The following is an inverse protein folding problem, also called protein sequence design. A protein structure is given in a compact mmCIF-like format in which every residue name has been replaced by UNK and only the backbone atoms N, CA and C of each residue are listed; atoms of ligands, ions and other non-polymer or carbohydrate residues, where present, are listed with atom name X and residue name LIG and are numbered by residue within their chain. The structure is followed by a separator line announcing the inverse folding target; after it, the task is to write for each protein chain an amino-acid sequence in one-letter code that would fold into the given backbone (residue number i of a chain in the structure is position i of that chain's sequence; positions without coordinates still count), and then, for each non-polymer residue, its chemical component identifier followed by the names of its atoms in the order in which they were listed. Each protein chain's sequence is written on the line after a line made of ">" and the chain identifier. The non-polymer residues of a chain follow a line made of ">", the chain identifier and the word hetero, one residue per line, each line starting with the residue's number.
data_IF_459236708449
#
_entry.id   IF_459236708449
#
_cell.length_a   1.000
_cell.length_b   1.000
_cell.length_c   1.000
_cell.angle_alpha   90.00
_cell.angle_beta   90.00
_cell.angle_gamma   90.00
#
_symmetry.space_group_name_H-M   'P 1'
#
loop_
_entity.id
_entity.type
_entity.pdbx_description
1 polymer ?
#
# COMPACT_ATOMS: atom_id res chain seq x y z
N UNK A 1 3.59 12.47 -9.03
CA UNK A 1 2.30 11.96 -8.30
C UNK A 1 2.31 12.04 -6.68
N UNK A 2 3.39 12.77 -6.28
CA UNK A 2 3.83 12.52 -4.96
C UNK A 2 3.34 13.94 -4.61
N UNK A 3 2.64 14.04 -3.78
CA UNK A 3 2.78 16.06 -3.03
C UNK A 3 3.25 15.52 -1.41
N UNK A 4 3.99 16.45 -0.94
CA UNK A 4 3.70 16.13 0.58
C UNK A 4 2.60 16.75 0.85
N UNK A 5 2.05 17.57 0.60
CA UNK A 5 0.77 18.25 1.22
C UNK A 5 -0.70 17.05 0.78
N UNK A 6 -0.19 15.88 0.11
CA UNK A 6 -1.66 15.28 -0.42
C UNK A 6 -1.95 14.47 0.76
N UNK A 7 -3.19 14.11 0.89
CA UNK A 7 -3.75 13.23 2.06
C UNK A 7 -4.07 12.06 1.07
N UNK A 8 -2.91 11.70 -0.20
CA UNK A 8 -3.42 10.37 -0.57
C UNK A 8 -2.30 9.46 -0.49
N UNK A 9 -2.07 8.19 0.43
CA UNK A 9 -0.72 7.34 0.18
C UNK A 9 -1.09 6.53 -0.92
N UNK A 10 0.04 6.12 -1.42
CA UNK A 10 0.43 4.93 -2.39
C UNK A 10 1.18 3.75 -1.97
N UNK A 11 0.54 2.78 -2.19
CA UNK A 11 1.89 1.54 -1.67
C UNK A 11 1.23 0.46 -2.88
N UNK A 12 1.74 -0.62 -2.33
CA UNK A 12 2.09 -2.26 -3.40
C UNK A 12 0.80 -2.44 -3.33
N UNK A 13 -0.01 -2.46 -4.95
CA UNK A 13 -1.36 -3.27 -4.75
C UNK A 13 -1.26 -5.11 -3.79
N UNK A 14 -2.58 -4.61 -3.27
CA UNK A 14 -2.70 -6.34 -2.14
C UNK A 14 -2.86 -7.26 -2.95
N UNK A 15 -2.36 -8.10 -2.67
CA UNK A 15 -2.55 -9.95 -3.25
C UNK A 15 -4.04 -10.30 -3.05
N UNK A 16 -4.60 -9.97 -1.79
CA UNK A 16 -5.80 -10.71 -1.47
C UNK A 16 -7.13 -9.48 -1.98
N UNK A 17 -7.82 -10.40 -2.37
CA UNK A 17 -9.17 -9.22 -2.67
C UNK A 17 -9.85 -9.12 -1.69
N UNK A 18 -10.06 -9.88 -0.71
CA UNK A 18 -10.87 -9.87 0.49
C UNK A 18 -10.63 -8.73 1.44
N UNK A 19 -9.24 -8.33 1.72
CA UNK A 19 -8.84 -6.89 2.01
C UNK A 19 -8.84 -5.50 1.02
N UNK A 20 -8.49 -5.87 -0.28
CA UNK A 20 -9.02 -4.79 -0.84
C UNK A 20 -10.25 -4.58 -1.29
N UNK A 21 -11.50 -5.20 -0.85
CA UNK A 21 -12.98 -5.21 -1.07
C UNK A 21 -13.11 -4.55 0.86
N UNK A 22 -12.94 -5.20 1.50
CA UNK A 22 -13.29 -4.73 2.79
C UNK A 22 -13.10 -3.40 2.73
N UNK A 23 -11.83 -2.84 2.49
CA UNK A 23 -10.86 -1.71 2.81
C UNK A 23 -11.19 -0.50 1.60
N UNK A 24 -12.15 -0.87 0.55
CA UNK A 24 -12.60 -0.10 -0.79
C UNK A 24 -11.37 0.34 -1.31
N UNK A 25 -10.46 -0.59 -1.45
CA UNK A 25 -8.87 0.47 -2.16
C UNK A 25 -8.58 0.25 -3.68
N UNK A 26 -8.58 1.62 -3.81
CA UNK A 26 -8.78 2.27 -5.51
C UNK A 26 -7.15 1.23 -5.71
N UNK A 27 -7.06 0.93 -6.98
CA UNK A 27 -5.82 0.40 -7.34
C UNK A 27 -5.37 0.70 -8.94
N UNK A 28 -4.31 0.81 -9.23
CA UNK A 28 -4.20 0.94 -10.49
C UNK A 28 -3.15 0.17 -11.08
N UNK A 29 -2.63 -0.78 -12.08
CA UNK A 29 -1.82 -1.65 -12.05
C UNK A 29 -1.05 -1.99 -10.91
N UNK A 30 0.10 -2.01 -10.75
CA UNK A 30 0.87 -2.51 -9.18
C UNK A 30 0.51 -1.63 -8.40
N UNK A 31 -0.05 -0.58 -7.82
CA UNK A 31 0.25 0.38 -6.96
C UNK A 31 -1.48 0.21 -6.26
N UNK A 32 -1.62 0.41 -4.88
CA UNK A 32 -3.31 0.93 -4.37
C UNK A 32 -3.11 2.12 -4.36
N UNK A 33 -4.48 3.06 -3.89
CA UNK A 33 -3.82 3.82 -3.29
C UNK A 33 -5.20 4.37 -2.42
N UNK A 34 -4.87 5.46 -1.11
CA UNK A 34 -5.35 5.58 -0.35
C UNK A 34 -5.65 6.98 0.18
N UNK A 35 -7.06 7.40 0.02
CA UNK A 35 -7.29 8.74 0.55
C UNK A 35 -7.63 8.92 2.02
N UNK A 36 -7.07 9.70 2.34
CA UNK A 36 -7.14 9.87 3.59
C UNK A 36 -8.26 10.93 3.98
N UNK A 37 -9.64 10.87 3.94
CA UNK A 37 -10.45 11.86 3.93
C UNK A 37 -10.80 12.09 5.88
N UNK A 38 -11.75 13.80 6.01
CA UNK A 38 -11.20 14.30 7.25
C UNK A 38 -12.48 13.22 8.39
N UNK A 39 -13.08 12.17 7.83
CA UNK A 39 -14.17 11.13 8.54
C UNK A 39 -13.19 10.12 8.93
N UNK A 40 -12.14 10.24 8.63
CA UNK A 40 -10.76 8.68 9.17
C UNK A 40 -10.05 9.33 10.38
N UNK A 41 -10.19 8.44 11.22
CA UNK A 41 -9.82 8.89 12.37
C UNK A 41 -8.63 8.40 12.71
N UNK A 42 -7.50 8.41 13.41
CA UNK A 42 -6.33 7.46 13.80
C UNK A 42 -6.77 6.25 14.03
N UNK A 43 -7.47 5.90 14.92
CA UNK A 43 -7.99 4.65 15.09
C UNK A 43 -8.17 3.59 14.10
N UNK A 44 -9.10 4.30 12.78
CA UNK A 44 -9.59 3.38 11.93
C UNK A 44 -8.05 3.12 10.84
N UNK A 45 -6.97 4.30 11.12
CA UNK A 45 -5.62 4.01 10.08
C UNK A 45 -4.94 2.95 10.96
N UNK A 46 -4.57 2.71 12.56
CA UNK A 46 -4.25 1.71 13.18
C UNK A 46 -4.36 0.55 12.75
N UNK A 47 -6.24 0.21 12.62
CA UNK A 47 -6.74 -0.80 12.72
C UNK A 47 -6.22 -0.80 11.16
N UNK A 48 -6.36 -0.32 10.09
CA UNK A 48 -5.70 -0.71 8.73
C UNK A 48 -4.24 -1.28 8.91
N UNK A 49 -3.49 -0.10 9.22
CA UNK A 49 -2.49 -0.58 9.16
C UNK A 49 -2.04 -1.72 9.57
N UNK A 50 -2.41 -2.16 10.82
CA UNK A 50 -1.87 -3.39 11.68
C UNK A 50 -2.43 -4.49 10.77
N UNK A 51 -4.10 -4.56 10.17
CA UNK A 51 -4.24 -5.28 9.15
C UNK A 51 -3.18 -5.69 7.98
N UNK A 52 -2.71 -4.80 7.24
CA UNK A 52 -2.09 -4.88 6.34
C UNK A 52 -1.07 -5.09 6.70
N UNK A 53 0.04 -5.15 8.00
CA UNK A 53 1.40 -5.80 8.15
C UNK A 53 0.79 -6.96 8.46
N UNK A 54 -0.08 -8.04 9.02
CA UNK A 54 -0.85 -9.37 9.56
C UNK A 54 -0.51 -10.33 7.90
N UNK A 55 -1.35 -9.07 7.05
CA UNK A 55 -1.79 -9.90 5.80
C UNK A 55 -0.47 -9.71 4.95
N UNK A 56 0.35 -8.78 4.68
CA UNK A 56 1.20 -8.63 3.98
C UNK A 56 2.56 -9.61 4.43
N UNK A 57 2.63 -9.99 5.78
CA UNK A 57 3.12 -11.02 6.55
C UNK A 57 3.18 -12.58 6.17
N UNK A 58 1.64 -12.65 5.52
CA UNK A 58 0.98 -13.70 4.96
C UNK A 58 1.35 -14.20 3.21
N UNK A 59 0.99 -12.91 2.40
CA UNK A 59 1.39 -12.75 1.43
C UNK A 59 2.40 -13.23 1.02
N UNK A 60 3.73 -12.61 1.65
CA UNK A 60 5.90 -13.10 1.51
C UNK A 60 5.98 -13.33 2.32
N UNK A 61 5.69 -14.48 2.79
CA UNK A 61 5.70 -15.28 4.00
C UNK A 61 6.86 -16.18 3.96
N UNK A 62 6.70 -17.03 2.64
CA UNK A 62 7.92 -18.26 2.30
C UNK A 62 8.74 -17.22 1.49
N UNK A 63 9.06 -16.32 0.80
CA UNK A 63 9.69 -15.76 0.39
C UNK A 63 9.64 -15.93 -1.19
N UNK A 64 8.82 -16.51 -1.40
CA UNK A 64 8.29 -17.30 -3.27
C UNK A 64 8.04 -16.22 -4.21
N UNK A 65 7.36 -15.28 -3.48
CA UNK A 65 6.41 -13.95 -4.13
C UNK A 65 7.50 -12.89 -3.29
N UNK A 66 8.20 -12.19 -3.92
CA UNK A 66 8.84 -10.65 -3.62
C UNK A 66 7.53 -9.36 -3.86
N UNK A 67 7.23 -8.66 -3.52
CA UNK A 67 6.62 -6.99 -3.24
C UNK A 67 7.19 -6.64 -4.54
N UNK A 68 6.06 -6.21 -5.66
CA UNK A 68 6.39 -5.66 -6.91
C UNK A 68 7.27 -4.40 -6.39
N UNK A 69 8.29 -3.75 -7.21
CA UNK A 69 8.80 -2.55 -7.28
C UNK A 69 8.19 -1.43 -7.91
N UNK A 70 7.79 -0.88 -7.23
CA UNK A 70 6.35 0.48 -7.64
C UNK A 70 7.40 1.82 -7.98
N UNK A 71 8.81 1.65 -8.52
CA UNK A 71 9.52 3.11 -9.22
C UNK A 71 9.18 3.56 -10.09
N UNK A 72 8.39 1.90 -10.66
CA UNK A 72 8.15 2.62 -12.49
C UNK A 72 6.90 3.84 -12.41
N UNK A 73 5.87 3.09 -11.31
CA UNK A 73 4.65 4.15 -11.08
C UNK A 73 4.96 5.39 -9.91
N UNK A 74 5.95 5.44 -8.92
CA UNK A 74 6.19 6.27 -8.21
C UNK A 74 7.81 7.01 -8.58
N UNK A 75 8.59 6.17 -9.12
CA UNK A 75 10.19 6.88 -9.21
C UNK A 75 10.49 6.65 -8.59
N UNK A 76 11.76 6.08 -8.92
CA UNK A 76 12.74 5.37 -8.15
C UNK A 76 13.23 6.26 -7.28
N UNK A 77 13.25 8.26 -6.52
CA UNK A 77 13.36 8.29 -5.85
C UNK A 77 12.61 8.39 -4.55
N UNK A 78 11.11 7.72 -5.04
CA UNK A 78 10.27 7.40 -4.36
C UNK A 78 9.43 6.13 -3.75
N UNK A 79 10.37 4.87 -4.01
CA UNK A 79 10.55 3.68 -3.92
C UNK A 79 11.54 3.40 -3.16
N UNK A 80 10.83 2.92 -1.70
CA UNK A 80 11.44 2.18 -0.76
C UNK A 80 11.83 0.56 -0.48
N UNK A 81 11.97 0.18 -1.68
CA UNK A 81 11.99 -1.10 -2.35
C UNK A 81 13.76 -1.75 -1.71
N UNK A 82 13.61 -2.80 -1.64
CA UNK A 82 15.25 -3.08 -1.71
C UNK A 82 16.07 -3.24 -2.29
N UNK A 83 15.64 -2.84 -3.61
CA UNK A 83 16.08 -2.52 -4.79
C UNK A 83 16.77 -0.74 -5.28
N UNK A 84 16.26 -0.22 -4.46
CA UNK A 84 16.21 1.32 -4.96
C UNK A 84 16.38 1.97 -3.28
N UNK A 85 17.34 1.35 -2.01
CA UNK A 85 16.80 1.53 -1.00
C UNK A 85 18.66 2.32 -0.49
#
# INVERSE_FOLDING_TARGET
>A
MLNELSSTVVFERPSEEEFVRRWQLAFEGNIAHVVVMPSVSIEKLDVFVNELIEKRSTWYRDGTVQSPCLAVDIGAENCCCALHK
#
